data_IF_417822732605
#
_entry.id   IF_417822732605
#
_cell.length_a   1.000
_cell.length_b   1.000
_cell.length_c   1.000
_cell.angle_alpha   90.00
_cell.angle_beta   90.00
_cell.angle_gamma   90.00
#
_symmetry.space_group_name_H-M   'P 1'
#
loop_
_entity.id
_entity.type
_entity.pdbx_description
1 polymer ?
#
# COMPACT_ATOMS: atom_id res chain seq x y z
N UNK A 1 32.31 -68.69 -5.64
CA UNK A 1 33.91 -67.59 -5.52
C UNK A 1 33.35 -66.61 -4.18
N UNK A 2 34.08 -66.01 -3.08
CA UNK A 2 34.09 -65.35 -2.18
C UNK A 2 34.38 -63.59 -2.95
N UNK A 3 33.62 -62.64 -2.66
CA UNK A 3 34.22 -62.37 -1.15
C UNK A 3 33.66 -60.73 -1.49
N UNK A 4 32.74 -60.24 -0.19
CA UNK A 4 32.64 -59.58 1.07
C UNK A 4 33.63 -58.06 0.57
N UNK A 5 33.27 -57.03 1.17
CA UNK A 5 33.84 -55.66 2.07
C UNK A 5 33.56 -54.73 1.82
N UNK A 6 33.03 -53.70 2.44
CA UNK A 6 33.14 -52.59 2.49
C UNK A 6 34.75 -51.81 2.94
N UNK A 7 34.80 -50.58 1.99
CA UNK A 7 36.12 -50.07 2.72
C UNK A 7 35.47 -48.07 2.52
N UNK A 8 35.90 -47.15 3.35
CA UNK A 8 35.64 -46.36 4.08
C UNK A 8 36.91 -45.08 3.60
N UNK A 9 37.31 -43.91 3.14
CA UNK A 9 37.97 -43.36 3.54
C UNK A 9 38.38 -42.23 2.10
N UNK A 10 38.60 -40.81 2.66
CA UNK A 10 38.86 -40.18 3.24
C UNK A 10 38.74 -38.40 3.61
N UNK A 11 38.55 -38.08 4.46
CA UNK A 11 38.49 -36.69 4.80
C UNK A 11 39.71 -35.85 4.18
N UNK A 12 39.58 -34.63 3.63
CA UNK A 12 40.52 -33.43 3.27
C UNK A 12 39.92 -32.17 3.72
N UNK A 13 40.15 -31.93 4.87
CA UNK A 13 40.21 -30.61 5.39
C UNK A 13 40.71 -29.39 4.21
N UNK A 14 39.91 -28.40 3.71
CA UNK A 14 40.48 -27.06 3.47
C UNK A 14 40.07 -25.83 4.47
N UNK A 15 40.83 -25.61 5.60
CA UNK A 15 40.85 -24.70 5.85
C UNK A 15 40.81 -23.21 5.32
N UNK A 16 40.61 -21.84 5.38
CA UNK A 16 40.34 -21.06 4.83
C UNK A 16 41.05 -19.86 4.30
N UNK A 17 41.19 -20.30 2.65
CA UNK A 17 42.33 -18.81 2.65
C UNK A 17 41.46 -17.44 3.03
N UNK A 18 41.86 -16.67 3.80
CA UNK A 18 41.75 -15.39 4.14
C UNK A 18 42.08 -13.90 3.10
N UNK A 19 41.19 -13.74 2.52
CA UNK A 19 41.16 -12.60 1.70
C UNK A 19 40.67 -11.32 2.59
N UNK A 20 41.20 -10.42 3.40
CA UNK A 20 40.68 -9.07 3.70
C UNK A 20 40.81 -8.53 2.54
N UNK A 21 39.14 -7.80 2.78
CA UNK A 21 38.84 -6.69 2.08
C UNK A 21 37.83 -6.57 1.79
N UNK A 22 37.27 -5.07 2.28
CA UNK A 22 35.94 -4.77 2.48
C UNK A 22 35.10 -5.66 3.61
N UNK A 23 34.53 -4.37 4.73
CA UNK A 23 33.43 -4.25 5.12
C UNK A 23 32.40 -4.29 4.43
N UNK A 24 31.70 -5.45 4.20
CA UNK A 24 30.34 -5.26 3.51
C UNK A 24 29.63 -5.39 4.39
N UNK A 25 29.40 -3.93 5.31
CA UNK A 25 28.35 -3.17 5.87
C UNK A 25 26.85 -4.28 5.39
N UNK A 26 26.76 -4.79 6.58
CA UNK A 26 25.46 -5.12 6.87
C UNK A 26 24.60 -4.37 6.54
N UNK A 27 23.93 -4.48 5.06
CA UNK A 27 22.47 -3.59 4.26
C UNK A 27 21.39 -3.92 6.06
N UNK A 28 21.05 -2.67 6.03
CA UNK A 28 20.00 -2.97 7.15
C UNK A 28 19.26 -3.77 6.36
N UNK A 29 18.94 -5.14 6.57
CA UNK A 29 18.28 -5.87 6.66
C UNK A 29 16.58 -5.69 7.10
N UNK A 30 15.62 -5.36 6.20
CA UNK A 30 14.42 -4.69 7.72
C UNK A 30 14.56 -3.77 8.26
N UNK A 31 14.47 -2.57 7.31
CA UNK A 31 13.57 -1.43 8.05
C UNK A 31 12.04 -1.80 8.05
N UNK A 32 12.07 -1.74 9.54
CA UNK A 32 10.69 -2.66 10.19
C UNK A 32 9.48 -1.26 9.54
N UNK A 33 8.89 -2.02 8.45
CA UNK A 33 7.54 -1.34 7.80
C UNK A 33 6.89 -0.53 9.18
N UNK A 34 6.76 0.41 9.03
CA UNK A 34 5.68 1.15 10.30
C UNK A 34 4.19 0.55 10.10
N UNK A 35 3.67 -0.07 11.20
CA UNK A 35 2.47 -0.18 11.82
C UNK A 35 1.53 0.24 11.03
N UNK A 36 1.64 1.74 10.99
CA UNK A 36 0.42 2.49 10.06
C UNK A 36 0.65 1.63 8.96
N UNK A 37 1.64 1.54 7.82
CA UNK A 37 1.45 1.33 6.69
C UNK A 37 1.41 0.05 7.04
N UNK A 38 1.82 -1.24 7.51
CA UNK A 38 1.35 -2.66 7.31
C UNK A 38 -0.13 -2.72 7.52
N UNK A 39 -0.86 -2.05 8.57
CA UNK A 39 -1.80 -1.66 8.68
C UNK A 39 -2.84 -1.40 7.51
N UNK A 40 -2.39 -0.27 6.96
CA UNK A 40 -2.85 0.76 5.21
C UNK A 40 -2.72 -0.52 4.85
N UNK A 41 -1.53 -1.56 3.89
CA UNK A 41 -1.95 -1.90 3.33
C UNK A 41 -2.96 -3.57 3.43
N UNK A 42 -2.90 -3.93 4.42
CA UNK A 42 -4.01 -4.98 5.41
C UNK A 42 -5.27 -4.43 4.66
N UNK A 43 -5.80 -3.32 4.99
CA UNK A 43 -6.92 -3.04 4.94
C UNK A 43 -7.18 -2.77 3.03
N UNK A 44 -5.91 -2.06 2.80
CA UNK A 44 -5.92 -1.85 1.11
C UNK A 44 -6.50 -3.25 0.73
N UNK A 45 -5.68 -4.30 1.11
CA UNK A 45 -5.94 -5.89 0.51
C UNK A 45 -6.79 -6.16 0.10
N UNK A 46 -7.89 -6.05 1.59
CA UNK A 46 -9.36 -6.34 1.88
C UNK A 46 -10.04 -4.94 0.80
N UNK A 47 -9.79 -4.02 0.80
CA UNK A 47 -10.86 -3.14 -0.34
C UNK A 47 -10.60 -3.70 -1.64
N UNK A 48 -9.95 -4.25 -2.02
CA UNK A 48 -8.84 -4.35 -3.67
C UNK A 48 -9.65 -6.01 -4.19
N UNK A 49 -9.17 -6.76 -2.86
CA UNK A 49 -10.15 -8.38 -2.76
C UNK A 49 -11.31 -8.04 -3.28
N UNK A 50 -12.19 -6.80 -2.38
CA UNK A 50 -13.75 -6.81 -2.65
C UNK A 50 -14.22 -6.36 -3.74
N UNK A 51 -13.43 -5.61 -4.53
CA UNK A 51 -13.29 -5.06 -5.58
C UNK A 51 -13.52 -5.83 -6.98
N UNK A 52 -12.15 -6.76 -6.99
CA UNK A 52 -12.49 -8.05 -7.45
C UNK A 52 -13.11 -8.56 -7.64
N UNK A 53 -13.63 -9.02 -6.76
CA UNK A 53 -15.29 -10.24 -6.15
C UNK A 53 -16.26 -9.52 -6.59
N UNK A 54 -16.53 -8.13 -6.95
CA UNK A 54 -17.38 -7.30 -7.20
C UNK A 54 -18.58 -7.22 -5.96
N UNK A 55 -17.94 -7.46 -4.67
CA UNK A 55 -18.61 -6.81 -3.51
C UNK A 55 -18.51 -5.45 -3.56
N UNK A 56 -19.30 -4.76 -3.59
CA UNK A 56 -19.46 -2.84 -3.44
C UNK A 56 -19.80 -2.85 -2.35
N UNK A 57 -20.53 -3.27 -2.07
CA UNK A 57 -21.09 -2.60 -0.40
C UNK A 57 -20.07 -2.64 0.58
N UNK A 58 -19.39 -4.17 0.76
CA UNK A 58 -18.00 -4.34 1.22
C UNK A 58 -16.96 -3.07 0.69
N UNK A 59 -16.69 -2.77 -0.10
CA UNK A 59 -15.60 -1.77 -0.62
C UNK A 59 -15.85 -0.64 -0.48
N UNK A 60 -17.45 -0.04 -0.66
CA UNK A 60 -18.05 1.13 0.06
C UNK A 60 -17.86 1.59 1.44
N UNK A 61 -18.30 -0.14 2.39
CA UNK A 61 -17.36 0.53 3.68
C UNK A 61 -16.25 0.86 4.59
N UNK A 62 -14.88 0.18 3.24
CA UNK A 62 -13.39 0.65 3.43
C UNK A 62 -13.66 1.77 2.11
N UNK A 63 -14.19 2.49 2.21
CA UNK A 63 -13.92 3.58 1.31
C UNK A 63 -14.28 5.25 2.36
N UNK A 64 -13.50 6.07 2.83
CA UNK A 64 -13.40 7.06 3.33
C UNK A 64 -15.24 7.96 3.02
N UNK A 65 -15.60 8.19 4.30
CA UNK A 65 -17.04 8.72 4.08
C UNK A 65 -17.30 9.87 3.07
N UNK A 66 -16.08 11.27 3.56
CA UNK A 66 -15.67 12.11 3.01
C UNK A 66 -16.15 11.67 1.41
N UNK A 67 -15.25 10.78 0.95
CA UNK A 67 -15.16 10.44 -0.32
C UNK A 67 -16.74 10.01 -0.95
N UNK A 68 -17.39 9.02 -0.44
CA UNK A 68 -18.82 8.60 -0.60
C UNK A 68 -19.24 9.90 -0.84
N UNK A 69 -19.01 10.80 -0.38
CA UNK A 69 -19.98 12.21 -0.28
C UNK A 69 -20.08 13.12 -0.89
N UNK A 70 -18.30 13.06 -1.83
CA UNK A 70 -17.84 13.80 -3.06
C UNK A 70 -18.17 12.73 -4.32
N UNK A 71 -18.33 11.48 -4.38
CA UNK A 71 -19.03 10.70 -5.29
C UNK A 71 -20.23 11.05 -5.37
N UNK A 72 -20.98 11.30 -4.32
CA UNK A 72 -22.34 11.14 -4.69
C UNK A 72 -22.77 12.33 -5.29
N UNK A 73 -22.20 13.69 -4.80
CA UNK A 73 -21.90 15.07 -5.47
C UNK A 73 -21.84 15.23 -6.59
N UNK A 74 -20.58 14.12 -7.24
CA UNK A 74 -20.22 14.57 -8.73
C UNK A 74 -20.95 13.69 -9.21
N UNK A 75 -21.71 12.45 -8.62
CA UNK A 75 -23.12 11.99 -9.68
C UNK A 75 -24.17 13.32 -9.82
N UNK A 76 -24.96 13.47 -8.58
CA UNK A 76 -25.96 14.63 -8.92
C UNK A 76 -25.36 15.88 -9.76
N UNK A 77 -24.74 16.58 -9.57
CA UNK A 77 -23.88 17.73 -10.49
C UNK A 77 -24.03 17.13 -12.10
N UNK A 78 -22.77 15.84 -12.33
CA UNK A 78 -23.11 15.69 -14.09
C UNK A 78 -23.86 14.42 -14.25
N UNK A 79 -24.29 13.80 -13.29
CA UNK A 79 -25.60 12.86 -13.90
C UNK A 79 -24.69 11.46 -14.04
N UNK A 80 -23.25 11.22 -13.91
CA UNK A 80 -22.69 10.51 -13.98
C UNK A 80 -21.76 10.30 -12.69
N UNK A 81 -21.60 8.75 -12.63
CA UNK A 81 -20.54 8.83 -11.10
C UNK A 81 -19.43 8.09 -11.88
N UNK A 82 -18.14 9.23 -12.23
CA UNK A 82 -16.40 9.15 -12.51
C UNK A 82 -16.21 9.17 -11.84
N UNK A 83 -15.63 8.72 -10.89
CA UNK A 83 -14.48 8.55 -9.90
C UNK A 83 -13.75 7.42 -9.10
N UNK A 84 -12.64 6.91 -9.25
CA UNK A 84 -11.38 6.42 -9.59
C UNK A 84 -11.80 5.26 -7.73
N UNK A 85 -12.61 5.88 -6.94
CA UNK A 85 -13.28 5.64 -5.77
C UNK A 85 -14.64 4.59 -6.22
N UNK A 86 -15.08 4.79 -7.55
CA UNK A 86 -16.20 4.40 -8.00
C UNK A 86 -16.32 3.19 -8.63
N UNK A 87 -15.87 2.02 -8.52
CA UNK A 87 -15.75 1.34 -9.67
C UNK A 87 -16.67 0.30 -9.72
N UNK A 88 -17.99 -0.07 -8.96
CA UNK A 88 -19.12 -0.21 -9.27
C UNK A 88 -19.61 0.50 -10.65
N UNK A 89 -19.43 1.59 -10.63
CA UNK A 89 -19.93 2.91 -11.65
C UNK A 89 -19.13 2.72 -13.04
N UNK A 90 -18.05 2.07 -13.18
CA UNK A 90 -17.44 2.00 -14.17
C UNK A 90 -17.15 0.67 -15.10
N UNK A 91 -17.82 0.60 -16.31
CA UNK A 91 -17.98 -0.59 -17.01
C UNK A 91 -16.99 -0.99 -17.76
N UNK A 92 -15.82 0.11 -18.18
CA UNK A 92 -14.60 -0.07 -18.88
C UNK A 92 -13.41 -0.21 -18.66
N UNK A 93 -13.49 -0.56 -17.44
CA UNK A 93 -12.60 -1.27 -16.92
C UNK A 93 -12.81 -1.85 -15.51
N UNK A 94 -12.47 -3.17 -15.65
CA UNK A 94 -12.54 -4.45 -14.58
C UNK A 94 -10.96 -4.90 -13.83
N UNK A 95 -10.89 -4.96 -12.41
CA UNK A 95 -10.03 -4.89 -11.79
C UNK A 95 -9.95 -6.42 -11.42
N UNK A 96 -8.83 -7.13 -12.03
CA UNK A 96 -8.45 -8.74 -11.90
C UNK A 96 -7.72 -9.23 -10.70
N UNK A 97 -6.87 -8.44 -10.95
CA UNK A 97 -5.90 -8.68 -9.72
C UNK A 97 -4.81 -7.55 -9.53
N UNK A 98 -3.97 -7.59 -8.28
CA UNK A 98 -3.46 -6.71 -8.01
C UNK A 98 -1.93 -6.60 -7.25
N UNK A 99 -1.08 -5.96 -6.95
CA UNK A 99 0.05 -6.54 -6.08
C UNK A 99 0.48 -5.03 -5.96
N UNK A 100 1.30 -4.86 -4.28
CA UNK A 100 1.34 -3.85 -3.97
C UNK A 100 2.90 -4.04 -4.30
N UNK A 101 3.64 -2.27 -4.82
CA UNK A 101 4.91 -1.82 -5.51
C UNK A 101 5.52 -0.75 -4.66
N UNK A 102 4.73 -0.68 -3.99
CA UNK A 102 5.32 1.38 -2.81
C UNK A 102 4.60 0.80 -2.25
N UNK A 103 5.14 1.30 -0.14
CA UNK A 103 4.45 2.51 0.34
C UNK A 103 5.51 3.20 0.92
N UNK A 104 4.31 4.95 1.57
CA UNK A 104 5.11 5.88 1.80
C UNK A 104 4.06 6.05 3.00
N UNK A 105 4.63 6.30 4.28
CA UNK A 105 4.25 7.18 5.76
C UNK A 105 4.19 8.85 4.69
N UNK A 106 3.15 9.45 4.76
CA UNK A 106 2.99 10.67 4.62
C UNK A 106 2.77 12.26 5.83
N UNK A 107 2.15 11.60 6.84
CA UNK A 107 1.87 11.90 8.12
C UNK A 107 1.76 10.96 9.11
N UNK A 108 1.53 11.45 10.27
CA UNK A 108 0.73 10.37 11.11
C UNK A 108 -1.00 10.39 10.53
N UNK A 109 -0.97 8.53 10.47
CA UNK A 109 -2.91 8.09 10.14
C UNK A 109 -3.00 8.47 8.36
N UNK A 110 -1.59 9.26 7.36
CA UNK A 110 -1.80 8.92 6.26
C UNK A 110 -1.04 8.35 5.66
N UNK A 111 -0.93 7.26 4.57
CA UNK A 111 -0.32 6.00 3.87
C UNK A 111 -0.84 6.32 2.53
N UNK A 112 0.64 6.35 1.64
CA UNK A 112 0.30 6.25 0.63
C UNK A 112 1.13 4.80 -0.14
N UNK A 113 0.01 4.19 -0.99
CA UNK A 113 0.03 2.71 -1.29
C UNK A 113 0.15 2.56 -2.89
N UNK A 114 1.43 2.08 -3.77
CA UNK A 114 1.19 1.89 -4.59
C UNK A 114 1.16 0.60 -4.77
N UNK A 115 -0.19 0.24 -5.91
CA UNK A 115 -0.06 -1.15 -6.80
C UNK A 115 -0.18 -0.87 -7.65
N UNK A 116 0.80 -2.07 -8.54
CA UNK A 116 0.51 -2.63 -10.16
C UNK A 116 -1.02 -3.37 -10.46
N UNK A 117 -1.78 -2.60 -11.11
CA UNK A 117 -3.24 -3.28 -11.16
C UNK A 117 -3.06 -4.19 -12.73
N UNK A 118 -3.70 -5.03 -13.01
CA UNK A 118 -4.03 -6.07 -13.99
C UNK A 118 -5.86 -5.86 -14.00
N UNK A 119 -5.94 -4.90 -15.08
CA UNK A 119 -7.63 -4.85 -15.41
C UNK A 119 -8.00 -5.17 -17.19
N UNK A 120 -9.08 -5.44 -17.10
CA UNK A 120 -9.86 -6.54 -18.05
C UNK A 120 -10.00 -4.42 -18.92
N UNK A 121 -9.89 -4.41 -19.85
CA UNK A 121 -10.70 -3.02 -20.72
C UNK A 121 -11.44 -3.28 -21.59
N UNK A 122 -12.52 -3.22 -21.33
CA UNK A 122 -13.78 -3.48 -22.72
C UNK A 122 -13.99 -2.82 -23.69
N UNK A 123 -13.43 -1.29 -23.61
CA UNK A 123 -13.05 -1.08 -24.90
C UNK A 123 -12.30 -1.66 -26.15
N UNK A 124 -10.88 -2.06 -25.66
CA UNK A 124 -9.80 -2.26 -25.79
C UNK A 124 -9.72 -4.21 -26.19
N UNK A 125 -10.40 -4.39 -25.54
CA UNK A 125 -11.40 -6.54 -25.48
C UNK A 125 -10.05 -6.71 -24.65
N UNK A 126 -9.44 -6.45 -23.90
CA UNK A 126 -7.73 -6.45 -23.60
C UNK A 126 -7.50 -6.48 -22.44
N UNK A 127 -6.22 -7.48 -22.03
CA UNK A 127 -6.14 -6.92 -20.48
C UNK A 127 -4.68 -6.08 -20.68
N UNK A 128 -4.95 -4.63 -19.92
CA UNK A 128 -3.70 -3.99 -19.01
C UNK A 128 -3.17 -4.60 -18.07
N UNK A 129 -2.20 -4.62 -17.81
CA UNK A 129 -0.99 -5.30 -17.55
C UNK A 129 -0.25 -4.52 -16.59
N UNK A 130 -0.77 -4.51 -15.45
CA UNK A 130 0.74 -3.40 -14.44
C UNK A 130 0.53 -2.16 -14.47
N UNK A 131 -0.71 -1.84 -14.55
CA UNK A 131 -1.08 -0.38 -14.58
C UNK A 131 -0.91 0.22 -13.25
N UNK A 132 -0.05 1.14 -13.19
CA UNK A 132 0.28 2.12 -11.60
C UNK A 132 -0.94 2.90 -11.27
N UNK A 133 -0.67 2.65 -10.20
CA UNK A 133 -1.94 3.26 -9.28
C UNK A 133 -1.66 3.68 -7.81
N UNK A 134 -1.80 4.47 -7.27
CA UNK A 134 -1.31 5.22 -6.05
C UNK A 134 -2.62 5.33 -4.84
N UNK A 135 -2.71 4.78 -3.74
CA UNK A 135 -4.03 5.08 -3.25
C UNK A 135 -3.40 5.70 -1.93
N UNK A 136 -4.37 6.54 -2.02
CA UNK A 136 -4.35 7.40 -0.16
C UNK A 136 -5.16 6.87 0.88
N UNK A 137 -4.22 5.85 1.70
CA UNK A 137 -5.09 5.61 3.23
C UNK A 137 -5.07 6.41 4.17
N UNK A 138 -6.31 6.63 5.13
CA UNK A 138 -6.21 7.23 6.03
C UNK A 138 -7.08 6.80 7.06
N UNK A 139 -6.62 6.78 8.37
CA UNK A 139 -6.99 6.41 9.64
C UNK A 139 -7.82 7.64 10.10
N UNK A 140 -9.10 6.70 9.99
CA UNK A 140 -10.33 7.50 10.27
C UNK A 140 -11.35 6.01 11.13
N UNK A 141 -12.14 6.52 12.59
CA UNK A 141 -12.79 6.23 13.38
C UNK A 141 -12.22 4.62 13.68
N UNK A 142 -10.97 4.70 14.22
CA UNK A 142 -10.06 3.55 14.62
C UNK A 142 -9.75 2.52 13.77
N UNK A 143 -10.00 2.77 12.25
CA UNK A 143 -8.94 1.83 11.38
C UNK A 143 -8.54 2.95 9.87
N UNK A 144 -8.19 2.11 8.96
CA UNK A 144 -7.52 2.70 7.74
C UNK A 144 -8.78 2.41 7.08
N UNK A 145 -8.75 3.60 6.13
CA UNK A 145 -9.91 3.50 4.75
C UNK A 145 -9.21 3.88 3.69
N UNK A 146 -9.64 3.68 2.80
CA UNK A 146 -8.91 4.09 1.00
C UNK A 146 -10.02 5.61 1.14
N UNK A 147 -9.47 6.88 1.27
CA UNK A 147 -9.76 7.99 1.01
C UNK A 147 -9.50 8.73 -0.75
N UNK A 148 -8.78 8.32 -2.01
CA UNK A 148 -7.98 8.26 -3.00
C UNK A 148 -7.48 7.34 -3.35
N UNK A 149 -8.11 7.59 -5.36
CA UNK A 149 -6.75 6.90 -5.65
C UNK A 149 -6.77 7.63 -7.08
N UNK A 150 -5.42 7.80 -7.22
CA UNK A 150 -4.78 8.39 -8.57
C UNK A 150 -4.33 7.12 -9.36
N UNK A 151 -5.14 6.72 -10.29
CA UNK A 151 -4.38 5.30 -11.85
C UNK A 151 -3.49 6.51 -12.24
N UNK A 152 -3.01 5.20 -12.77
CA UNK A 152 -2.05 6.10 -14.11
C UNK A 152 -0.49 6.87 -13.18
N UNK A 153 -0.48 6.42 -12.33
CA UNK A 153 0.67 8.05 -11.48
C UNK A 153 1.59 6.74 -10.20
N UNK A 154 2.60 7.03 -10.41
CA UNK A 154 3.59 6.26 -9.38
C UNK A 154 3.86 6.97 -8.01
N UNK A 155 4.20 5.95 -7.48
CA UNK A 155 4.21 6.54 -5.44
C UNK A 155 5.52 8.10 -6.01
N UNK A 156 6.98 8.16 -6.43
CA UNK A 156 7.12 8.83 -6.81
C UNK A 156 6.71 10.28 -7.29
N UNK A 157 5.97 10.46 -8.22
CA UNK A 157 5.29 11.24 -8.91
C UNK A 157 4.24 12.09 -7.68
N UNK A 158 3.64 11.61 -6.61
CA UNK A 158 2.73 12.06 -5.68
C UNK A 158 3.79 12.96 -4.11
N UNK A 159 3.46 14.16 -4.30
CA UNK A 159 4.24 14.89 -3.45
C UNK A 159 3.32 14.70 -2.11
N UNK A 160 4.13 14.78 -0.76
CA UNK A 160 3.84 14.56 0.22
C UNK A 160 2.77 15.93 0.50
N UNK A 161 3.48 17.29 0.33
CA UNK A 161 2.71 18.66 0.33
C UNK A 161 1.07 18.78 -0.31
N UNK A 162 1.30 18.10 -1.46
CA UNK A 162 -0.37 18.42 -2.39
C UNK A 162 -0.88 17.08 -1.63
N UNK A 163 -0.71 16.09 -0.88
CA UNK A 163 -1.58 15.30 0.38
C UNK A 163 -1.98 15.56 1.12
N UNK A 164 -1.28 16.36 1.51
CA UNK A 164 -1.70 17.43 3.28
C UNK A 164 -2.43 18.06 3.05
N UNK A 165 -2.21 19.44 1.98
CA UNK A 165 -2.97 20.25 1.23
C UNK A 165 -4.28 19.80 0.65
N UNK A 166 -4.50 18.85 -0.21
CA UNK A 166 -5.29 18.32 -0.59
C UNK A 166 -6.49 17.71 -0.03
N UNK A 167 -6.29 17.10 1.09
CA UNK A 167 -7.17 15.91 1.92
C UNK A 167 -7.16 16.43 3.38
N UNK A 168 -7.37 18.04 3.43
CA UNK A 168 -8.17 18.11 5.27
C UNK A 168 -8.90 17.22 5.78
N UNK A 169 -8.54 17.10 6.75
CA UNK A 169 -9.62 16.10 7.89
C UNK A 169 -10.28 14.93 7.36
N UNK A 170 -9.83 14.14 6.72
CA UNK A 170 -8.95 13.31 6.14
C UNK A 170 -8.97 11.90 7.23
N UNK A 171 -7.67 12.85 8.14
CA UNK A 171 -7.19 11.95 9.09
C UNK A 171 -8.15 12.28 10.47
N UNK A 172 -8.42 11.76 11.22
CA UNK A 172 -9.59 11.69 12.68
C UNK A 172 -8.91 12.67 13.36
N UNK A 173 -9.16 13.54 14.00
CA UNK A 173 -8.04 14.47 14.66
C UNK A 173 -7.76 13.77 16.20
N UNK A 174 -8.62 12.91 16.46
CA UNK A 174 -7.34 11.76 17.84
C UNK A 174 -6.37 11.59 17.35
N UNK A 175 -5.95 10.91 16.23
CA UNK A 175 -4.69 10.82 15.48
C UNK A 175 -4.31 11.82 15.48
N UNK A 176 -4.21 12.82 15.20
CA UNK A 176 -3.48 14.15 14.82
C UNK A 176 -3.42 15.07 16.03
N UNK A 177 -3.92 14.97 17.27
CA UNK A 177 -3.89 15.17 18.56
C UNK A 177 -2.72 14.05 19.29
N UNK A 178 -2.90 13.33 19.33
CA UNK A 178 -2.04 12.26 19.79
C UNK A 178 -0.63 12.03 19.22
N UNK A 179 -0.21 12.50 17.97
CA UNK A 179 0.55 12.35 17.01
C UNK A 179 1.54 13.76 17.58
N UNK A 180 0.67 14.74 17.99
CA UNK A 180 1.06 16.49 18.44
C UNK A 180 1.76 15.87 19.70
N UNK A 181 1.18 15.24 20.91
CA UNK A 181 1.42 15.01 22.31
C UNK A 181 2.65 14.18 22.21
N UNK A 182 3.28 13.06 21.21
CA UNK A 182 4.16 12.32 21.06
C UNK A 182 5.34 13.14 20.71
N UNK A 183 4.95 14.11 19.87
CA UNK A 183 6.47 14.70 19.23
C UNK A 183 6.89 15.80 20.69
N UNK A 184 5.55 16.54 21.17
CA UNK A 184 5.95 17.47 22.41
C UNK A 184 6.50 16.99 23.32
N UNK A 185 5.81 15.85 23.59
CA UNK A 185 7.20 14.72 24.72
C UNK A 185 8.61 14.40 24.03
N UNK A 186 8.51 14.21 22.85
CA UNK A 186 9.93 13.77 22.39
C UNK A 186 10.96 14.96 21.92
N UNK A 187 10.32 16.51 21.94
CA UNK A 187 10.86 17.42 22.05
C UNK A 187 11.48 18.63 22.78
N UNK A 188 10.78 17.95 24.24
CA UNK A 188 11.91 18.05 25.59
C UNK A 188 11.39 19.38 25.54
N UNK A 189 9.84 20.00 25.61
CA UNK A 189 9.52 21.36 26.33
C UNK A 189 8.99 20.96 27.58
N UNK A 190 9.73 20.26 28.60
CA UNK A 190 8.75 20.40 30.12
C UNK A 190 10.48 20.64 31.09
N UNK A 191 10.54 22.51 30.69
CA UNK A 191 11.32 22.81 31.79
C UNK A 191 10.17 23.46 33.25
#
# INVERSE_FOLDING_TARGET
MFLAVLVLGAVSSVAPAADRSGEAGVQPMLSEESPDVFLAKATLQQYLSRVVRKDWDGARRLTHARTLVVIAHMRRRTGVERHNLAPWANRESELKTFRFTGARQVSPGAVLIQVGEDSYRTAEQGMSVDDPAVYLMFKSRGGFVVGDKKAGVELSDVSDHSVRAGYPGYVDQQVQAQARRESALFDGRHR
#
